data_IF_272350429575
#
_entry.id   IF_272350429575
#
_cell.length_a   1.000
_cell.length_b   1.000
_cell.length_c   1.000
_cell.angle_alpha   90.00
_cell.angle_beta   90.00
_cell.angle_gamma   90.00
#
_symmetry.space_group_name_H-M   'P 1'
#
loop_
_entity.id
_entity.type
_entity.pdbx_description
1 polymer ?
#
# COMPACT_ATOMS: atom_id res chain seq x y z
N UNK A 1 -47.55 -13.95 -48.66
CA UNK A 1 -46.89 -13.11 -49.01
C UNK A 1 -46.65 -11.88 -48.02
N UNK A 2 -45.55 -12.09 -47.58
CA UNK A 2 -45.17 -10.90 -46.78
C UNK A 2 -43.50 -11.98 -45.80
N UNK A 3 -43.06 -11.27 -46.33
CA UNK A 3 -41.21 -11.49 -46.23
C UNK A 3 -40.47 -10.37 -45.10
N UNK A 4 -40.39 -10.36 -44.06
CA UNK A 4 -39.50 -9.24 -43.68
C UNK A 4 -38.24 -9.94 -42.91
N UNK A 5 -37.36 -9.82 -43.60
CA UNK A 5 -35.58 -10.01 -43.15
C UNK A 5 -35.18 -9.35 -41.24
N UNK A 6 -34.74 -10.26 -40.75
CA UNK A 6 -34.50 -9.99 -39.45
C UNK A 6 -33.11 -9.10 -39.72
N UNK A 7 -32.41 -8.65 -40.74
CA UNK A 7 -31.29 -7.89 -40.21
C UNK A 7 -30.97 -6.54 -40.35
N UNK A 8 -31.48 -5.92 -40.11
CA UNK A 8 -31.90 -4.30 -39.28
C UNK A 8 -31.18 -4.15 -38.62
N UNK A 9 -31.76 -4.74 -37.05
CA UNK A 9 -31.32 -4.18 -35.72
C UNK A 9 -29.73 -4.30 -34.70
N UNK A 10 -28.89 -4.52 -35.49
CA UNK A 10 -27.56 -4.59 -34.94
C UNK A 10 -26.52 -3.12 -35.81
N UNK A 11 -26.72 -2.23 -35.42
CA UNK A 11 -25.23 -1.60 -36.03
C UNK A 11 -23.70 -2.41 -36.12
N UNK A 12 -22.72 -2.43 -36.47
CA UNK A 12 -21.31 -2.81 -36.71
C UNK A 12 -21.15 -1.73 -35.93
N UNK A 13 -21.46 -1.49 -34.59
CA UNK A 13 -19.98 -0.89 -33.40
C UNK A 13 -19.13 -1.69 -32.82
N UNK A 14 -19.69 -2.67 -32.94
CA UNK A 14 -18.48 -3.69 -31.66
C UNK A 14 -17.18 -4.50 -32.43
N UNK A 15 -17.00 -3.98 -33.41
CA UNK A 15 -15.29 -4.35 -33.73
C UNK A 15 -14.30 -3.07 -33.51
N UNK A 16 -14.72 -2.23 -33.66
CA UNK A 16 -13.52 -0.47 -33.39
C UNK A 16 -13.46 -0.21 -31.84
N UNK A 17 -14.48 -0.91 -31.21
CA UNK A 17 -14.35 -1.04 -29.60
C UNK A 17 -13.28 -2.24 -29.64
N UNK A 18 -13.44 -3.06 -29.57
CA UNK A 18 -12.47 -3.90 -29.43
C UNK A 18 -10.97 -4.31 -29.88
N UNK A 19 -10.58 -3.41 -31.09
CA UNK A 19 -9.67 -2.71 -31.77
C UNK A 19 -9.28 -1.67 -30.86
N UNK A 20 -9.72 -1.28 -30.34
CA UNK A 20 -9.09 -0.28 -29.33
C UNK A 20 -8.81 -0.30 -28.34
N UNK A 21 -9.54 -1.21 -27.54
CA UNK A 21 -8.98 -1.90 -26.39
C UNK A 21 -7.64 -3.05 -26.51
N UNK A 22 -7.92 -3.76 -27.66
CA UNK A 22 -6.34 -4.44 -27.98
C UNK A 22 -5.29 -3.46 -28.11
N UNK A 23 -5.29 -2.24 -29.10
CA UNK A 23 -4.29 -1.29 -29.18
C UNK A 23 -3.70 -1.22 -27.80
N UNK A 24 -4.66 -0.81 -26.91
CA UNK A 24 -4.64 -0.62 -25.28
C UNK A 24 -3.72 -1.24 -24.76
N UNK A 25 -3.92 -2.20 -24.83
CA UNK A 25 -3.25 -3.65 -24.43
C UNK A 25 -2.30 -3.71 -24.83
N UNK A 26 -2.00 -3.76 -26.06
CA UNK A 26 -0.05 -3.55 -26.28
C UNK A 26 0.59 -2.27 -25.90
N UNK A 27 -0.35 -1.75 -26.51
CA UNK A 27 0.80 -0.09 -25.37
C UNK A 27 0.66 -0.46 -23.83
N UNK A 28 0.18 -1.07 -23.25
CA UNK A 28 0.31 -1.33 -21.97
C UNK A 28 1.24 -2.76 -21.52
N UNK A 29 1.61 -3.79 -22.31
CA UNK A 29 2.58 -4.06 -22.54
C UNK A 29 4.02 -3.88 -22.93
N UNK A 30 4.45 -3.02 -23.52
CA UNK A 30 5.43 -2.65 -24.06
C UNK A 30 5.35 -1.60 -23.35
N UNK A 31 4.65 -1.06 -22.47
CA UNK A 31 5.59 -0.43 -21.21
C UNK A 31 5.81 -0.72 -19.96
N UNK A 32 5.55 -2.19 -19.81
CA UNK A 32 5.69 -3.12 -18.85
C UNK A 32 7.08 -3.71 -19.55
N UNK A 33 7.08 -4.38 -20.77
CA UNK A 33 8.77 -4.43 -21.07
C UNK A 33 9.69 -3.31 -20.91
N UNK A 34 8.99 -1.94 -21.12
CA UNK A 34 10.39 -1.11 -20.94
C UNK A 34 11.03 -1.06 -19.74
N UNK A 35 9.55 -0.75 -18.36
CA UNK A 35 10.11 -0.96 -16.87
C UNK A 35 10.27 -2.36 -16.91
N UNK A 36 10.71 -3.48 -16.85
CA UNK A 36 11.22 -4.97 -16.91
C UNK A 36 12.64 -4.31 -17.40
N UNK A 37 13.03 -3.74 -18.72
CA UNK A 37 14.36 -3.43 -18.81
C UNK A 37 14.85 -2.33 -18.46
N UNK A 38 13.92 -1.76 -17.95
CA UNK A 38 15.00 -0.36 -16.98
C UNK A 38 15.45 -1.15 -15.71
N UNK A 39 14.52 -2.09 -15.23
CA UNK A 39 15.40 -2.72 -13.95
C UNK A 39 16.26 -3.79 -13.95
N UNK A 40 16.49 -3.91 -15.59
CA UNK A 40 17.51 -4.89 -16.18
C UNK A 40 18.89 -3.61 -15.80
N UNK A 41 18.58 -2.84 -15.93
CA UNK A 41 19.76 -1.47 -16.34
C UNK A 41 20.11 -1.17 -14.68
N UNK A 42 19.32 -1.53 -13.80
CA UNK A 42 19.87 -1.43 -12.25
C UNK A 42 20.69 -2.03 -11.86
N UNK A 43 20.40 -3.53 -12.41
CA UNK A 43 20.60 -5.13 -12.12
C UNK A 43 22.24 -5.14 -12.40
N UNK A 44 22.24 -4.34 -13.74
CA UNK A 44 23.69 -4.44 -14.57
C UNK A 44 24.92 -3.61 -13.98
N UNK A 45 24.14 -2.36 -13.58
CA UNK A 45 24.48 -1.00 -12.56
C UNK A 45 25.26 -1.67 -11.04
N UNK A 46 24.53 -2.37 -10.70
CA UNK A 46 24.69 -3.14 -9.17
C UNK A 46 25.55 -3.93 -9.03
N UNK A 47 25.97 -4.81 -10.41
CA UNK A 47 26.85 -5.73 -10.47
C UNK A 47 28.40 -4.65 -10.80
N UNK A 48 28.35 -3.75 -11.38
CA UNK A 48 29.44 -2.67 -11.45
C UNK A 48 29.76 -2.25 -10.02
N UNK A 49 28.91 -1.97 -9.40
CA UNK A 49 29.70 -2.13 -8.38
C UNK A 49 29.83 -2.69 -7.46
N UNK A 50 29.93 -3.79 -7.71
CA UNK A 50 30.55 -5.18 -6.85
C UNK A 50 31.90 -5.25 -7.41
N UNK A 51 31.90 -5.22 -8.68
CA UNK A 51 33.51 -5.49 -9.50
C UNK A 51 34.28 -3.57 -9.55
N UNK A 52 33.84 -2.58 -9.27
CA UNK A 52 34.88 -1.57 -8.88
C UNK A 52 35.29 -1.65 -7.26
N UNK A 53 35.80 -2.67 -7.40
CA UNK A 53 37.22 -3.03 -6.33
C UNK A 53 38.43 -2.45 -6.74
N UNK A 54 39.23 -1.00 -6.28
CA UNK A 54 39.94 -0.91 -6.31
C UNK A 54 41.20 -1.98 -6.68
N UNK A 55 41.39 -2.83 -7.86
CA UNK A 55 42.50 -3.89 -7.78
C UNK A 55 43.88 -3.09 -7.58
N UNK A 56 44.00 -2.09 -6.78
CA UNK A 56 45.38 -1.62 -6.62
C UNK A 56 45.54 -2.15 -4.92
N UNK A 57 45.09 -3.06 -4.27
CA UNK A 57 45.24 -3.87 -3.22
C UNK A 57 46.40 -5.68 -4.26
N UNK A 58 46.02 -5.80 -5.36
CA UNK A 58 46.73 -6.98 -5.51
C UNK A 58 48.19 -6.49 -6.27
N UNK A 59 48.33 -5.26 -6.93
CA UNK A 59 49.80 -5.00 -7.24
C UNK A 59 50.79 -5.09 -6.12
N UNK A 60 50.36 -5.32 -4.73
CA UNK A 60 51.37 -5.16 -3.49
C UNK A 60 51.71 -6.49 -2.82
N UNK A 61 51.19 -7.22 -3.50
CA UNK A 61 51.70 -8.79 -2.84
C UNK A 61 52.12 -9.99 -4.17
N UNK A 62 52.59 -9.39 -5.39
CA UNK A 62 52.38 -10.44 -6.75
C UNK A 62 54.58 -10.14 -6.63
N UNK A 63 55.34 -9.38 -5.79
CA UNK A 63 56.74 -9.45 -6.10
C UNK A 63 57.47 -9.67 -4.80
N UNK A 64 57.12 -11.36 -4.45
CA UNK A 64 58.52 -11.97 -4.04
C UNK A 64 59.68 -11.69 -4.72
N UNK A 65 60.03 -10.81 -5.53
CA UNK A 65 61.90 -10.78 -5.59
C UNK A 65 62.49 -11.09 -4.37
N UNK A 66 62.52 -12.37 -4.23
CA UNK A 66 64.11 -12.61 -3.75
C UNK A 66 65.29 -11.97 -4.19
N UNK A 67 65.54 -10.97 -3.30
CA UNK A 67 66.36 -10.07 -3.61
C UNK A 67 67.15 -10.57 -2.53
N UNK A 68 68.28 -11.82 -3.23
CA UNK A 68 69.60 -12.43 -3.32
C UNK A 68 70.43 -11.47 -3.01
N UNK A 69 70.63 -11.14 -1.58
CA UNK A 69 71.75 -10.10 -1.28
C UNK A 69 73.58 -11.23 -1.98
N UNK A 70 73.53 -10.75 -3.11
CA UNK A 70 74.60 -10.49 -3.81
C UNK A 70 75.24 -10.23 -2.87
N UNK A 71 76.38 -10.56 -1.71
CA UNK A 71 77.37 -10.33 -1.09
C UNK A 71 78.27 -10.14 -2.34
N UNK A 72 78.90 -9.23 -2.87
CA UNK A 72 79.83 -8.80 -3.49
C UNK A 72 80.79 -8.64 -2.63
N UNK A 73 81.72 -9.48 -2.37
CA UNK A 73 83.01 -9.68 -1.55
C UNK A 73 83.92 -8.37 -2.61
N UNK A 74 83.64 -7.12 -2.42
CA UNK A 74 84.28 -5.83 -2.47
C UNK A 74 85.73 -6.33 -1.19
N UNK A 75 86.94 -6.81 -2.40
CA UNK A 75 88.00 -7.33 -1.71
C UNK A 75 88.46 -5.95 -1.73
N UNK A 76 88.58 -5.04 -0.52
CA UNK A 76 89.26 -3.71 -0.45
C UNK A 76 90.63 -3.93 -0.39
N UNK A 77 91.18 -4.02 -1.90
CA UNK A 77 92.96 -3.94 -1.96
C UNK A 77 92.96 -2.62 -1.22
N UNK A 78 93.36 -2.51 -0.35
CA UNK A 78 94.76 -1.60 0.44
C UNK A 78 95.94 -1.58 -0.75
N UNK A 79 96.05 -0.22 -1.00
CA UNK A 79 96.92 -0.12 -1.51
C UNK A 79 97.53 0.50 -0.78
N UNK A 80 98.16 0.24 0.31
CA UNK A 80 99.22 1.35 1.17
C UNK A 80 100.42 1.84 0.20
N UNK A 81 100.00 2.70 -0.47
CA UNK A 81 101.46 3.59 -0.88
C UNK A 81 102.72 4.27 0.06
N UNK A 82 103.06 3.06 0.36
CA UNK A 82 104.12 3.56 0.79
C UNK A 82 104.53 4.86 0.93
N UNK A 83 104.83 5.90 1.29
CA UNK A 83 105.69 7.50 1.02
C UNK A 83 106.55 7.38 1.83
N UNK A 84 107.87 7.58 1.69
CA UNK A 84 108.88 7.45 2.49
C UNK A 84 108.87 8.56 3.49
N UNK A 85 109.42 8.69 4.06
CA UNK A 85 108.89 9.59 5.35
C UNK A 85 110.21 10.47 5.93
N UNK A 86 110.49 11.44 5.78
CA UNK A 86 111.50 12.02 6.40
C UNK A 86 111.28 13.70 6.33
N UNK A 87 110.13 14.05 7.89
CA UNK A 87 110.67 15.44 8.08
C UNK A 87 109.53 15.56 9.17
N UNK A 88 109.58 15.46 10.55
CA UNK A 88 108.82 16.21 11.14
C UNK A 88 107.90 15.02 12.06
N UNK A 89 108.63 14.19 12.60
CA UNK A 89 108.03 13.09 13.57
C UNK A 89 107.26 13.32 14.60
N UNK A 90 107.49 14.55 15.15
CA UNK A 90 106.64 15.46 16.28
C UNK A 90 105.67 15.57 16.03
N UNK A 91 104.95 15.75 14.86
CA UNK A 91 103.55 16.23 14.59
C UNK A 91 102.61 15.07 13.88
N UNK A 92 103.01 14.02 12.87
CA UNK A 92 102.24 13.40 12.28
C UNK A 92 101.82 12.08 13.09
N UNK A 93 101.95 11.98 14.14
CA UNK A 93 101.41 11.13 15.60
C UNK A 93 100.32 11.65 15.68
N UNK A 94 100.25 13.13 16.03
CA UNK A 94 98.84 13.61 16.41
C UNK A 94 97.35 13.46 15.42
N UNK A 95 98.33 14.00 14.40
CA UNK A 95 96.98 14.38 13.14
C UNK A 95 96.32 12.59 13.21
N UNK A 96 97.03 11.41 13.32
CA UNK A 96 96.42 10.18 13.22
C UNK A 96 96.11 9.79 14.17
N UNK A 97 95.98 9.88 15.35
CA UNK A 97 94.99 9.67 16.52
C UNK A 97 93.75 10.88 16.57
N UNK A 98 93.57 11.85 15.99
CA UNK A 98 92.51 12.92 16.26
C UNK A 98 91.54 12.75 14.61
N UNK A 99 92.35 12.16 13.82
CA UNK A 99 91.46 11.32 12.81
C UNK A 99 91.05 10.27 12.79
N UNK A 100 91.27 9.65 14.10
CA UNK A 100 91.09 7.93 14.48
C UNK A 100 89.75 8.18 15.11
N UNK A 101 90.09 9.49 16.47
CA UNK A 101 89.10 9.83 17.45
C UNK A 101 87.60 10.08 16.41
N UNK A 102 88.27 10.97 15.45
CA UNK A 102 87.32 11.50 14.84
C UNK A 102 86.24 10.94 14.15
N UNK A 103 86.41 9.64 13.48
CA UNK A 103 85.93 8.53 13.16
C UNK A 103 85.55 7.85 13.99
N UNK A 104 85.61 7.54 15.27
CA UNK A 104 85.19 6.78 16.60
C UNK A 104 83.96 7.41 17.00
N UNK A 105 83.89 8.68 17.20
CA UNK A 105 83.10 9.19 16.71
C UNK A 105 81.93 9.45 16.11
N UNK A 106 82.33 9.28 14.96
CA UNK A 106 81.33 9.63 13.89
C UNK A 106 80.47 8.59 13.49
N UNK A 107 81.07 7.21 13.69
CA UNK A 107 80.63 5.50 13.68
C UNK A 107 79.39 5.46 14.87
N UNK A 108 79.95 6.21 16.23
CA UNK A 108 79.06 6.22 17.41
C UNK A 108 77.68 7.03 17.28
N UNK A 109 77.87 8.13 16.08
CA UNK A 109 77.09 8.93 16.09
C UNK A 109 75.91 8.51 15.04
N UNK A 110 76.84 7.70 13.57
CA UNK A 110 75.63 6.45 12.79
C UNK A 110 75.19 5.66 13.58
N UNK A 111 75.82 4.76 14.75
CA UNK A 111 74.94 4.10 15.35
C UNK A 111 73.81 3.99 15.91
N UNK A 112 74.08 5.76 16.83
CA UNK A 112 72.85 6.01 17.40
C UNK A 112 71.54 6.40 16.38
N UNK A 113 71.92 7.09 15.12
CA UNK A 113 71.25 7.28 14.09
C UNK A 113 70.93 6.25 13.55
N UNK A 114 71.02 5.14 13.33
CA UNK A 114 70.42 3.67 12.86
C UNK A 114 69.94 3.43 13.70
N UNK A 115 70.03 2.78 15.13
CA UNK A 115 69.11 2.22 16.59
C UNK A 115 68.35 3.31 16.38
N UNK A 116 67.78 4.54 16.46
CA UNK A 116 66.52 5.32 16.38
C UNK A 116 65.81 5.43 14.98
N UNK A 117 66.65 4.77 14.01
CA UNK A 117 65.69 4.15 12.89
C UNK A 117 65.08 3.32 12.86
N UNK A 118 65.88 2.03 13.52
CA UNK A 118 65.30 1.29 13.76
C UNK A 118 64.05 0.87 14.49
N UNK A 119 64.05 1.52 15.76
CA UNK A 119 62.79 1.84 16.71
C UNK A 119 61.66 2.42 15.76
N UNK A 120 61.71 3.57 14.95
CA UNK A 120 60.53 4.24 14.04
C UNK A 120 60.35 3.45 13.02
N UNK A 121 61.11 2.53 12.25
CA UNK A 121 60.40 1.37 11.44
C UNK A 121 59.78 0.28 12.17
N UNK A 122 60.33 0.02 13.06
CA UNK A 122 59.31 -0.96 14.09
C UNK A 122 57.67 -0.35 14.72
N UNK A 123 58.10 0.96 15.39
CA UNK A 123 56.67 1.52 15.24
C UNK A 123 55.87 1.92 14.12
N UNK A 124 56.83 1.94 12.90
CA UNK A 124 55.40 2.70 11.79
C UNK A 124 55.34 0.45 11.22
N UNK A 125 55.86 -0.30 11.50
CA UNK A 125 55.06 -2.11 11.20
C UNK A 125 54.06 -2.11 11.65
N UNK A 126 53.84 -1.52 13.12
CA UNK A 126 52.98 -2.13 14.17
C UNK A 126 51.80 -1.21 14.00
N UNK A 127 51.79 0.13 13.65
CA UNK A 127 50.92 1.08 13.39
C UNK A 127 50.14 0.85 11.66
N UNK A 128 50.99 -0.25 10.95
CA UNK A 128 50.71 -0.46 9.61
C UNK A 128 49.45 -1.90 10.03
N UNK A 129 50.19 -2.62 10.84
CA UNK A 129 49.27 -4.16 11.37
C UNK A 129 48.00 -3.60 11.22
N UNK A 130 48.22 -2.67 13.17
CA UNK A 130 46.52 -2.03 13.85
C UNK A 130 45.89 -1.64 12.56
N UNK A 131 46.47 -0.45 11.60
CA UNK A 131 45.57 -0.12 10.69
C UNK A 131 45.09 -1.01 9.41
N UNK A 132 46.02 -2.01 9.21
CA UNK A 132 45.03 -2.94 8.30
C UNK A 132 43.86 -3.76 9.64
N UNK A 133 44.02 -4.42 10.46
CA UNK A 133 43.00 -4.73 11.12
C UNK A 133 41.95 -4.25 10.83
N UNK A 134 42.20 -3.02 11.35
CA UNK A 134 40.89 -1.87 11.31
C UNK A 134 40.32 -1.39 10.20
N UNK A 135 41.02 -2.04 8.85
CA UNK A 135 40.37 -1.29 7.76
C UNK A 135 39.71 -3.08 7.21
N UNK A 136 40.09 -4.36 7.62
CA UNK A 136 39.26 -5.43 7.85
C UNK A 136 38.17 -5.35 8.35
N UNK A 137 38.26 -4.67 9.52
CA UNK A 137 36.83 -4.45 10.41
C UNK A 137 35.97 -4.04 9.54
N UNK A 138 36.45 -3.05 9.23
CA UNK A 138 35.03 -1.65 8.71
C UNK A 138 34.79 -2.30 7.64
N UNK A 139 35.80 -3.18 6.27
CA UNK A 139 35.19 -3.92 5.37
C UNK A 139 33.83 -4.81 5.95
N UNK A 140 33.88 -5.46 6.85
CA UNK A 140 33.09 -6.66 7.20
C UNK A 140 31.80 -5.97 7.84
N UNK A 141 31.95 -4.78 8.15
CA UNK A 141 30.78 -4.49 8.76
C UNK A 141 30.50 -3.40 7.66
N UNK A 142 30.84 -2.77 7.10
CA UNK A 142 30.33 -2.03 5.31
C UNK A 142 29.67 -3.64 4.73
N UNK A 143 30.18 -4.63 4.16
CA UNK A 143 29.58 -5.82 4.15
C UNK A 143 28.13 -6.13 4.45
N UNK A 144 28.60 -6.25 6.25
CA UNK A 144 27.22 -6.19 6.74
C UNK A 144 25.66 -5.55 6.01
N UNK A 145 26.23 -4.17 6.43
CA UNK A 145 25.39 -3.12 5.79
C UNK A 145 24.65 -3.11 4.71
N UNK A 146 25.88 -3.34 3.71
CA UNK A 146 25.15 -3.54 2.29
C UNK A 146 23.92 -4.52 2.04
N UNK A 147 24.02 -5.87 2.52
CA UNK A 147 23.25 -6.85 2.84
C UNK A 147 22.34 -6.05 3.74
N UNK A 148 22.15 -5.82 4.87
CA UNK A 148 21.28 -5.18 5.28
C UNK A 148 20.05 -3.89 4.20
N UNK A 149 20.44 -3.08 3.76
CA UNK A 149 20.22 -2.34 2.91
C UNK A 149 19.49 -2.97 1.75
N UNK A 150 20.16 -4.01 1.11
CA UNK A 150 19.43 -5.20 -0.07
C UNK A 150 18.11 -5.83 0.55
N UNK A 151 18.41 -6.33 1.68
CA UNK A 151 16.97 -6.89 1.81
C UNK A 151 15.87 -5.62 2.50
N UNK A 152 16.04 -5.09 2.85
CA UNK A 152 15.30 -3.23 3.22
C UNK A 152 14.54 -3.53 1.73
N UNK A 153 15.98 -2.64 0.36
CA UNK A 153 15.07 -2.54 -0.94
C UNK A 153 14.32 -3.66 -1.00
N UNK A 154 14.65 -4.81 -1.54
CA UNK A 154 13.73 -6.05 -1.61
C UNK A 154 12.44 -6.52 -1.30
N UNK A 155 12.25 -6.08 0.72
CA UNK A 155 10.90 -5.71 1.26
C UNK A 155 10.54 -4.09 0.81
N UNK A 156 10.98 -3.47 0.29
CA UNK A 156 10.03 -2.34 -0.45
C UNK A 156 10.17 -2.21 -1.41
N UNK A 157 10.37 -2.95 -2.59
CA UNK A 157 9.71 -3.41 -3.77
C UNK A 157 8.75 -4.21 -3.60
N UNK A 158 8.49 -5.69 -2.49
CA UNK A 158 7.32 -6.18 -2.62
C UNK A 158 6.03 -5.55 -2.34
N UNK A 159 6.25 -4.35 -1.27
CA UNK A 159 5.34 -3.74 -0.55
C UNK A 159 5.01 -2.78 -1.47
N UNK A 160 5.47 -2.49 -2.05
CA UNK A 160 5.02 -1.30 -3.62
C UNK A 160 4.21 -1.64 -4.60
N UNK A 161 4.58 -3.53 -4.98
CA UNK A 161 4.15 -4.38 -6.04
C UNK A 161 2.41 -4.53 -5.03
N UNK A 162 2.66 -5.23 -3.71
CA UNK A 162 1.41 -4.97 -3.06
C UNK A 162 0.59 -3.77 -3.37
N UNK A 163 1.04 -2.98 -2.50
CA UNK A 163 0.33 -1.57 -2.30
C UNK A 163 -0.56 -1.36 -4.02
N UNK A 164 0.36 -1.43 -5.16
CA UNK A 164 0.03 -0.96 -6.15
C UNK A 164 -1.25 -2.13 -6.84
N UNK A 165 -1.05 -3.66 -6.13
CA UNK A 165 -2.48 -4.30 -6.37
C UNK A 165 -2.95 -4.36 -5.61
N UNK A 166 -3.51 -3.60 -4.22
CA UNK A 166 -4.41 -3.14 -3.63
C UNK A 166 -5.41 -2.16 -4.27
N UNK A 167 -4.39 -1.12 -4.77
CA UNK A 167 -5.15 0.03 -5.32
C UNK A 167 -6.12 -0.22 -6.60
N UNK A 168 -5.07 -1.24 -7.52
CA UNK A 168 -5.97 -1.82 -8.67
C UNK A 168 -7.63 -2.15 -8.28
N UNK A 169 -7.13 -3.13 -7.35
CA UNK A 169 -8.44 -4.30 -6.58
C UNK A 169 -9.22 -3.39 -5.82
N UNK A 170 -9.17 -1.81 -5.42
CA UNK A 170 -9.78 -1.03 -4.94
C UNK A 170 -10.87 -0.23 -5.69
N UNK A 171 -9.74 0.37 -7.03
CA UNK A 171 -10.86 0.76 -8.20
C UNK A 171 -11.77 0.22 -8.61
N UNK A 172 -11.32 -1.45 -8.91
CA UNK A 172 -12.56 -2.22 -9.54
C UNK A 172 -13.65 -2.32 -8.61
N UNK A 173 -13.43 -2.95 -7.48
CA UNK A 173 -14.80 -2.29 -6.09
C UNK A 173 -15.56 -1.23 -6.62
N UNK A 174 -15.11 -0.20 -6.71
CA UNK A 174 -15.40 0.73 -6.61
C UNK A 174 -16.31 1.10 -7.71
N UNK A 175 -16.28 1.03 -9.53
CA UNK A 175 -16.54 0.82 -10.03
C UNK A 175 -17.64 -0.67 -10.18
N UNK A 176 -17.81 -1.19 -9.49
CA UNK A 176 -18.92 -2.52 -9.46
C UNK A 176 -19.86 -2.04 -8.40
N UNK A 177 -19.47 -1.23 -7.15
CA UNK A 177 -20.19 -0.51 -6.40
C UNK A 177 -21.30 0.40 -7.08
N UNK A 178 -20.91 1.37 -7.74
CA UNK A 178 -21.21 1.98 -8.52
C UNK A 178 -22.23 1.57 -9.65
N UNK A 179 -22.09 0.87 -10.21
CA UNK A 179 -22.61 0.03 -11.45
C UNK A 179 -23.77 -0.68 -10.58
N UNK A 180 -23.85 -1.56 -9.48
CA UNK A 180 -24.39 -2.09 -8.68
C UNK A 180 -25.57 -0.90 -8.08
N UNK A 181 -25.30 0.35 -7.61
CA UNK A 181 -25.55 1.40 -7.32
C UNK A 181 -26.93 1.96 -8.29
N UNK A 182 -26.66 1.86 -9.44
CA UNK A 182 -27.07 2.14 -10.58
C UNK A 182 -28.19 1.60 -10.77
N UNK A 183 -27.69 0.38 -10.89
CA UNK A 183 -28.83 -1.00 -11.19
C UNK A 183 -29.94 -0.69 -9.77
N UNK A 184 -29.85 -0.58 -8.80
CA UNK A 184 -30.76 -0.78 -7.85
C UNK A 184 -31.58 0.75 -7.79
N UNK A 185 -31.14 1.09 -8.64
CA UNK A 185 -31.73 2.61 -8.90
C UNK A 185 -33.08 2.52 -9.71
N UNK A 186 -32.48 2.25 -10.89
CA UNK A 186 -33.26 1.95 -11.99
C UNK A 186 -34.28 0.69 -11.77
N UNK A 187 -34.26 -0.09 -11.02
CA UNK A 187 -35.33 -0.81 -10.14
C UNK A 187 -35.82 -0.27 -9.12
N UNK A 188 -35.20 0.69 -8.50
CA UNK A 188 -36.60 1.22 -7.53
C UNK A 188 -37.57 2.01 -8.89
N UNK A 189 -36.98 3.15 -9.76
CA UNK A 189 -37.55 3.92 -10.31
C UNK A 189 -38.97 2.95 -11.00
N UNK A 190 -38.64 1.73 -11.57
CA UNK A 190 -39.23 0.58 -12.48
C UNK A 190 -40.58 0.32 -11.24
N UNK A 191 -40.35 -0.29 -10.06
CA UNK A 191 -41.37 -0.39 -8.62
C UNK A 191 -42.09 0.85 -8.32
N UNK A 192 -41.74 1.84 -8.01
CA UNK A 192 -41.92 3.41 -8.05
C UNK A 192 -43.29 3.63 -9.27
N UNK A 193 -43.27 3.65 -10.67
CA UNK A 193 -44.07 3.49 -11.54
C UNK A 193 -44.74 2.54 -11.53
N UNK A 194 -44.91 1.00 -11.37
CA UNK A 194 -45.87 -0.07 -10.81
C UNK A 194 -46.72 0.48 -9.53
N UNK A 195 -46.17 0.85 -8.36
CA UNK A 195 -46.82 1.37 -7.59
C UNK A 195 -47.81 3.46 -7.56
N UNK A 196 -47.24 3.67 -8.59
CA UNK A 196 -47.54 4.93 -9.27
C UNK A 196 -49.18 4.47 -10.45
N UNK A 197 -49.07 3.47 -10.96
CA UNK A 197 -49.92 2.84 -12.03
C UNK A 197 -51.31 2.26 -10.85
N UNK A 198 -50.48 1.13 -10.33
CA UNK A 198 -51.82 0.90 -9.06
C UNK A 198 -52.12 1.72 -8.29
N UNK A 199 -52.02 2.85 -7.74
CA UNK A 199 -52.65 3.96 -7.23
C UNK A 199 -53.59 4.40 -7.94
N UNK A 200 -53.01 4.84 -9.35
CA UNK A 200 -54.48 5.10 -10.22
C UNK A 200 -55.09 4.22 -10.58
N UNK A 201 -55.07 3.15 -10.92
CA UNK A 201 -55.78 2.06 -10.58
C UNK A 201 -57.11 2.39 -9.72
N UNK A 202 -56.41 2.26 -8.59
CA UNK A 202 -57.36 2.11 -7.69
C UNK A 202 -58.14 3.34 -6.72
N UNK A 203 -57.16 4.54 -7.48
CA UNK A 203 -58.58 5.89 -7.51
C UNK A 203 -59.22 6.10 -8.58
N UNK A 204 -59.20 5.33 -9.44
CA UNK A 204 -60.37 5.61 -10.91
C UNK A 204 -61.26 4.50 -10.06
N UNK A 205 -61.25 3.20 -9.85
CA UNK A 205 -62.07 2.75 -9.29
C UNK A 205 -63.28 3.24 -7.82
N UNK A 206 -62.62 3.65 -7.64
CA UNK A 206 -62.85 4.72 -6.13
C UNK A 206 -63.70 5.64 -6.58
N UNK A 207 -63.84 6.59 -7.35
CA UNK A 207 -63.59 7.48 -8.05
C UNK A 207 -65.23 7.15 -8.83
N UNK A 208 -65.41 5.81 -9.30
CA UNK A 208 -65.90 4.72 -10.47
C UNK A 208 -67.42 4.44 -9.31
N UNK A 209 -67.03 3.90 -8.14
CA UNK A 209 -67.94 3.72 -7.40
C UNK A 209 -68.98 5.20 -6.43
N UNK A 210 -67.78 5.81 -6.30
CA UNK A 210 -68.51 7.46 -5.40
C UNK A 210 -69.61 7.83 -6.44
N UNK A 211 -69.13 7.80 -8.02
CA UNK A 211 -70.43 8.13 -9.26
C UNK A 211 -71.21 7.31 -8.94
N UNK A 212 -71.25 6.15 -8.96
CA UNK A 212 -72.41 5.59 -9.19
C UNK A 212 -73.41 5.28 -7.86
N UNK A 213 -73.17 5.53 -6.23
CA UNK A 213 -73.36 6.00 -5.52
C UNK A 213 -74.17 7.51 -4.93
N UNK A 214 -73.60 8.23 -6.29
CA UNK A 214 -74.41 9.71 -6.47
C UNK A 214 -75.19 9.81 -7.60
N UNK A 215 -75.23 8.48 -8.47
CA UNK A 215 -76.74 8.68 -8.88
C UNK A 215 -77.59 8.07 -8.71
N UNK A 216 -77.39 6.51 -7.80
CA UNK A 216 -78.46 6.51 -7.62
C UNK A 216 -79.29 7.42 -5.77
N UNK A 217 -78.49 8.41 -5.45
CA UNK A 217 -78.89 9.24 -4.32
C UNK A 217 -79.30 10.48 -5.22
N UNK A 218 -79.57 10.66 -6.40
CA UNK A 218 -79.70 11.57 -7.09
C UNK A 218 -81.22 10.88 -7.96
N UNK A 219 -81.34 9.55 -8.35
CA UNK A 219 -82.24 9.44 -8.87
C UNK A 219 -83.43 9.12 -7.77
N UNK A 220 -83.02 8.66 -6.48
CA UNK A 220 -84.14 8.74 -5.65
C UNK A 220 -84.39 9.67 -5.33
N UNK A 221 -84.45 11.50 -5.77
CA UNK A 221 -84.83 12.27 -5.31
C UNK A 221 -85.82 13.17 -6.86
N UNK A 222 -85.68 12.45 -8.05
CA UNK A 222 -86.11 13.41 -8.90
C UNK A 222 -87.21 12.59 -9.16
N UNK A 223 -88.16 10.97 -9.29
CA UNK A 223 -88.55 10.02 -8.61
C UNK A 223 -89.68 9.98 -8.38
N UNK A 224 -90.81 10.36 -7.79
CA UNK A 224 -92.10 9.82 -6.82
C UNK A 224 -92.46 8.41 -6.88
N UNK A 225 -91.92 7.97 -5.97
CA UNK A 225 -92.67 6.69 -5.83
C UNK A 225 -91.81 6.52 -4.18
N UNK A 226 -92.28 5.39 -3.37
CA UNK A 226 -92.22 5.11 -2.37
C UNK A 226 -91.64 3.98 -2.03
N UNK A 227 -90.11 4.29 -1.48
CA UNK A 227 -89.31 3.29 -0.91
C UNK A 227 -87.67 3.37 -1.21
N UNK A 228 -86.85 3.96 -0.41
CA UNK A 228 -85.96 3.86 -0.27
C UNK A 228 -85.09 3.56 1.55
N UNK A 229 -85.19 2.33 1.42
CA UNK A 229 -84.45 1.90 3.34
C UNK A 229 -83.32 2.14 3.14
N UNK A 230 -83.37 3.21 4.04
CA UNK A 230 -81.86 3.58 4.39
C UNK A 230 -80.91 2.63 5.05
N UNK A 231 -79.99 2.02 5.30
CA UNK A 231 -79.33 1.09 5.58
C UNK A 231 -78.20 1.97 6.39
N UNK A 232 -78.86 2.28 7.67
CA UNK A 232 -77.81 2.65 8.72
C UNK A 232 -77.37 1.70 9.18
N UNK A 233 -76.04 1.19 9.73
CA UNK A 233 -75.26 0.05 10.36
C UNK A 233 -76.40 -0.01 11.59
N UNK A 234 -76.27 -0.88 11.81
CA UNK A 234 -76.75 -1.78 12.93
C UNK A 234 -78.60 -2.66 13.74
N UNK A 235 -78.78 -3.28 12.54
CA UNK A 235 -80.13 -3.80 13.12
C UNK A 235 -79.84 -5.45 12.58
N UNK A 236 -80.64 -6.53 14.08
CA UNK A 236 -80.35 -7.77 13.28
C UNK A 236 -81.55 -7.98 12.51
N UNK A 237 -80.90 -9.29 11.86
CA UNK A 237 -82.09 -9.76 10.59
C UNK A 237 -82.98 -10.60 11.07
N UNK A 238 -84.46 -10.01 11.50
CA UNK A 238 -85.22 -10.92 11.32
C UNK A 238 -86.46 -10.58 11.31
N UNK A 239 -86.74 -9.36 10.37
CA UNK A 239 -88.03 -8.99 10.07
C UNK A 239 -87.84 -8.03 8.98
N UNK A 240 -87.81 -8.70 7.93
CA UNK A 240 -88.11 -7.72 6.37
C UNK A 240 -89.69 -8.14 6.03
N UNK A 241 -90.54 -7.59 5.33
CA UNK A 241 -92.11 -7.28 4.65
C UNK A 241 -91.26 -7.60 3.32
N UNK A 242 -91.90 -8.92 2.84
CA UNK A 242 -91.77 -9.70 1.50
C UNK A 242 -92.49 -8.02 0.45
N UNK A 243 -90.98 -8.16 0.00
CA UNK A 243 -90.94 -7.65 -1.58
C UNK A 243 -91.52 -8.19 -2.85
N UNK A 244 -92.81 -8.55 -3.23
CA UNK A 244 -93.57 -8.96 -4.65
C UNK A 244 -92.87 -8.45 -5.48
N UNK A 245 -92.20 -8.50 -6.37
CA UNK A 245 -91.99 -7.63 -7.69
C UNK A 245 -90.72 -7.74 -8.15
N UNK A 246 -89.69 -8.56 -7.60
CA UNK A 246 -88.42 -8.56 -8.72
C UNK A 246 -88.43 -9.87 -9.31
N UNK A 247 -88.35 -10.41 -10.82
CA UNK A 247 -88.53 -11.23 -11.40
C UNK A 247 -86.88 -11.73 -10.85
N UNK A 248 -86.69 -13.38 -11.23
CA UNK A 248 -85.94 -14.36 -10.68
C UNK A 248 -84.63 -14.43 -11.04
N UNK A 249 -84.78 -13.88 -12.68
CA UNK A 249 -83.64 -13.61 -13.53
C UNK A 249 -82.54 -12.76 -12.98
N UNK A 250 -82.65 -11.84 -12.23
CA UNK A 250 -82.17 -10.80 -11.79
C UNK A 250 -81.39 -10.88 -10.42
N UNK A 251 -82.16 -12.27 -9.41
CA UNK A 251 -81.21 -12.34 -8.05
C UNK A 251 -79.60 -12.89 -8.33
N UNK A 252 -80.20 -14.14 -8.87
CA UNK A 252 -79.43 -14.79 -9.11
C UNK A 252 -77.87 -14.81 -9.54
N UNK A 253 -77.59 -14.18 -10.78
CA UNK A 253 -76.40 -13.47 -11.44
C UNK A 253 -75.55 -12.71 -10.30
N UNK A 254 -76.49 -11.57 -9.11
CA UNK A 254 -75.53 -11.16 -8.36
C UNK A 254 -75.05 -11.61 -6.88
N UNK A 255 -75.99 -12.75 -6.43
CA UNK A 255 -75.61 -13.33 -5.52
C UNK A 255 -74.13 -14.18 -5.81
N UNK A 256 -74.11 -14.55 -6.88
CA UNK A 256 -72.89 -15.70 -7.54
C UNK A 256 -71.79 -14.81 -7.38
N UNK A 257 -71.82 -13.41 -8.17
CA UNK A 257 -70.92 -12.55 -8.62
C UNK A 257 -69.94 -12.37 -7.45
N UNK A 258 -71.14 -11.88 -6.05
CA UNK A 258 -70.50 -11.68 -4.81
C UNK A 258 -70.07 -12.56 -4.22
N UNK A 259 -70.39 -13.50 -4.14
CA UNK A 259 -69.48 -14.64 -3.56
C UNK A 259 -68.07 -15.49 -3.52
N UNK A 260 -68.40 -15.06 -5.59
CA UNK A 260 -67.47 -15.70 -5.73
C UNK A 260 -65.64 -14.23 -5.75
N UNK A 261 -66.17 -12.99 -5.94
CA UNK A 261 -65.71 -12.18 -5.11
C UNK A 261 -65.16 -12.12 -4.07
N UNK A 262 -66.13 -12.62 -3.03
CA UNK A 262 -65.74 -12.68 -1.89
C UNK A 262 -64.68 -13.90 -1.26
N UNK A 263 -64.71 -15.19 -2.49
CA UNK A 263 -63.70 -16.08 -2.07
C UNK A 263 -62.45 -15.81 -2.90
N UNK A 264 -62.69 -14.77 -3.93
CA UNK A 264 -61.33 -14.32 -4.21
C UNK A 264 -60.45 -13.53 -3.51
N UNK A 265 -61.22 -12.48 -2.88
CA UNK A 265 -60.91 -11.60 -1.56
C UNK A 265 -59.92 -12.42 -0.87
N UNK A 266 -60.64 -13.55 -0.37
CA UNK A 266 -60.09 -14.13 0.70
C UNK A 266 -58.71 -15.08 0.36
N UNK A 267 -58.78 -15.45 -0.82
CA UNK A 267 -57.55 -16.16 -1.48
C UNK A 267 -56.76 -14.65 -1.89
N UNK A 268 -57.18 -14.12 -1.97
CA UNK A 268 -55.89 -12.79 -2.31
C UNK A 268 -55.33 -12.52 -0.40
N UNK A 269 -56.22 -12.44 -0.01
CA UNK A 269 -55.54 -12.21 1.64
C UNK A 269 -54.55 -13.45 2.30
N UNK A 270 -55.04 -14.56 1.73
CA UNK A 270 -54.26 -16.15 2.24
C UNK A 270 -53.05 -15.85 1.82
N UNK A 271 -53.22 -15.46 0.49
CA UNK A 271 -51.72 -15.16 -0.76
C UNK A 271 -50.46 -13.78 0.11
N UNK A 272 -51.41 -13.17 0.72
CA UNK A 272 -50.55 -12.00 1.16
C UNK A 272 -49.67 -12.38 2.29
N UNK A 273 -50.72 -12.89 3.03
CA UNK A 273 -50.33 -13.73 4.79
C UNK A 273 -48.88 -14.97 4.41
N UNK A 274 -49.13 -15.32 3.36
CA UNK A 274 -48.27 -16.51 2.40
C UNK A 274 -46.56 -15.48 2.45
N UNK A 275 -46.93 -14.41 1.38
CA UNK A 275 -45.67 -14.25 1.13
C UNK A 275 -44.90 -12.83 2.36
N UNK A 276 -45.80 -12.77 3.53
CA UNK A 276 -45.26 -11.34 4.10
C UNK A 276 -44.65 -12.66 5.15
N UNK A 277 -44.74 -13.86 5.43
CA UNK A 277 -44.57 -14.74 6.44
C UNK A 277 -43.36 -15.55 5.58
N UNK A 278 -43.23 -15.69 3.99
CA UNK A 278 -42.53 -16.22 3.33
C UNK A 278 -41.01 -14.95 3.61
N UNK A 279 -41.18 -13.83 3.28
CA UNK A 279 -40.28 -12.47 3.37
C UNK A 279 -39.96 -12.15 4.90
N UNK A 280 -40.59 -12.80 5.83
CA UNK A 280 -40.16 -13.11 6.99
C UNK A 280 -38.54 -13.87 7.50
N UNK A 281 -39.09 -14.70 6.69
CA UNK A 281 -38.39 -16.34 7.23
C UNK A 281 -36.48 -15.81 6.18
N UNK A 282 -36.72 -15.12 4.75
CA UNK A 282 -35.97 -14.71 4.14
C UNK A 282 -34.65 -13.90 5.05
N UNK A 283 -35.73 -12.35 5.29
CA UNK A 283 -35.08 -12.02 6.01
C UNK A 283 -34.17 -12.06 7.32
N UNK A 284 -35.15 -13.40 8.33
CA UNK A 284 -33.99 -13.98 9.03
C UNK A 284 -32.93 -15.05 8.41
N UNK A 285 -33.08 -15.50 8.02
CA UNK A 285 -32.08 -16.23 6.95
C UNK A 285 -30.92 -14.97 6.67
N UNK A 286 -31.19 -14.26 5.87
CA UNK A 286 -30.05 -13.10 5.49
C UNK A 286 -29.03 -12.46 6.79
N UNK A 287 -30.38 -11.93 7.76
CA UNK A 287 -29.31 -11.51 8.78
C UNK A 287 -28.06 -12.75 9.59
N UNK A 288 -28.76 -13.99 9.87
CA UNK A 288 -28.08 -14.97 10.18
C UNK A 288 -26.86 -15.55 9.16
N UNK A 289 -27.14 -15.33 7.75
CA UNK A 289 -25.68 -15.21 6.86
C UNK A 289 -24.93 -14.68 7.08
N UNK A 290 -24.95 -13.23 6.48
CA UNK A 290 -24.73 -12.34 7.31
C UNK A 290 -23.57 -12.12 8.65
N UNK A 291 -24.10 -12.66 9.46
CA UNK A 291 -23.78 -12.92 10.56
C UNK A 291 -22.90 -13.87 11.25
N UNK A 292 -23.26 -15.24 10.65
CA UNK A 292 -22.28 -15.93 10.46
C UNK A 292 -21.13 -16.15 9.52
N UNK A 293 -21.01 -14.84 8.25
CA UNK A 293 -20.10 -14.40 7.72
C UNK A 293 -18.80 -13.64 8.19
N UNK A 294 -19.79 -12.67 8.75
CA UNK A 294 -18.74 -11.72 9.37
C UNK A 294 -18.01 -12.16 10.66
N UNK A 295 -19.00 -13.85 11.44
CA UNK A 295 -18.35 -14.32 12.48
C UNK A 295 -17.04 -15.47 11.77
N UNK A 296 -17.04 -15.76 10.43
CA UNK A 296 -15.90 -16.13 9.68
C UNK A 296 -14.75 -15.72 9.58
N UNK A 297 -15.22 -14.30 9.45
CA UNK A 297 -13.91 -13.06 8.85
C UNK A 297 -13.23 -13.36 10.01
N UNK A 298 -14.04 -12.72 10.75
CA UNK A 298 -13.38 -12.28 12.20
C UNK A 298 -12.20 -13.90 13.12
N UNK A 299 -13.09 -14.90 12.36
CA UNK A 299 -12.11 -15.94 12.81
C UNK A 299 -10.77 -16.30 12.52
N UNK A 300 -11.09 -16.25 10.86
CA UNK A 300 -10.27 -16.30 10.29
C UNK A 300 -9.18 -15.08 10.76
N UNK A 301 -9.82 -13.85 10.92
CA UNK A 301 -7.87 -12.82 11.19
C UNK A 301 -7.81 -13.33 12.68
N UNK A 302 -8.42 -13.85 13.35
CA UNK A 302 -8.14 -14.58 14.71
C UNK A 302 -7.03 -14.99 14.58
N UNK A 303 -7.08 -16.08 13.82
CA UNK A 303 -6.01 -17.50 13.56
C UNK A 303 -5.13 -16.66 13.41
N UNK A 304 -5.01 -15.88 12.33
CA UNK A 304 -3.71 -15.28 11.91
C UNK A 304 -2.91 -14.44 12.95
N UNK A 305 -3.15 -13.97 14.12
CA UNK A 305 -2.57 -13.15 15.27
C UNK A 305 -1.46 -14.77 16.01
N UNK A 306 -0.48 -13.98 16.46
CA UNK A 306 0.54 -14.91 17.38
C UNK A 306 -0.74 -15.94 18.44
N UNK A 307 0.14 -16.60 19.21
CA UNK A 307 -0.39 -17.48 20.15
C UNK A 307 -0.60 -16.96 21.75
N UNK A 308 0.26 -15.80 21.71
CA UNK A 308 0.49 -14.84 22.75
C UNK A 308 -0.48 -14.08 22.85
N UNK A 309 -1.23 -13.35 21.91
CA UNK A 309 -2.47 -12.51 21.80
C UNK A 309 -3.53 -13.33 22.09
N UNK A 310 -3.15 -14.49 21.15
CA UNK A 310 -4.88 -15.41 21.46
C UNK A 310 -5.35 -15.34 23.10
N UNK A 311 -4.02 -15.40 23.66
CA UNK A 311 -4.07 -16.51 25.35
C UNK A 311 -4.22 -15.06 25.96
N UNK A 312 -3.85 -13.65 25.59
CA UNK A 312 -3.95 -12.75 26.53
C UNK A 312 -5.81 -12.59 26.57
N UNK A 313 -6.12 -11.53 28.02
CA UNK A 313 -7.37 -10.88 28.25
C UNK A 313 -7.79 -9.98 27.72
N UNK A 314 -8.82 -9.94 27.57
CA UNK A 314 -9.81 -8.51 26.11
C UNK A 314 -8.77 -7.52 27.11
N UNK A 315 -9.08 -7.23 28.54
CA UNK A 315 -8.19 -5.84 29.46
C UNK A 315 -7.04 -5.77 29.34
N UNK A 316 -5.93 -6.44 29.26
CA UNK A 316 -5.11 -6.46 28.42
C UNK A 316 -4.52 -6.21 27.06
N UNK A 317 -5.09 -6.77 26.34
CA UNK A 317 -5.01 -6.25 25.05
C UNK A 317 -5.54 -5.10 24.83
N UNK A 318 -6.57 -5.00 25.77
CA UNK A 318 -6.95 -2.58 25.31
C UNK A 318 -5.84 -1.99 26.05
N UNK A 319 -5.68 -2.57 27.00
CA UNK A 319 -4.36 -1.74 27.49
C UNK A 319 -3.19 -1.33 27.28
N UNK A 320 -2.21 -2.45 26.27
CA UNK A 320 -1.45 -2.95 25.41
C UNK A 320 -1.48 -1.87 24.06
N UNK A 321 -2.93 -1.48 23.47
CA UNK A 321 -3.19 -1.22 22.22
C UNK A 321 -3.40 0.72 22.79
N UNK A 322 -3.85 0.88 23.89
CA UNK A 322 -3.71 2.39 23.99
C UNK A 322 -2.28 2.50 24.38
N UNK A 323 -1.27 1.94 25.01
CA UNK A 323 -0.01 2.18 25.22
C UNK A 323 0.04 2.28 23.78
N UNK A 324 -0.12 1.35 22.50
CA UNK A 324 1.01 1.74 21.36
C UNK A 324 0.17 2.56 20.80
N UNK A 325 -0.78 3.14 21.22
CA UNK A 325 -1.32 4.42 20.35
C UNK A 325 -1.00 5.75 21.05
N UNK A 326 -0.46 5.29 22.01
CA UNK A 326 0.27 6.64 23.10
C UNK A 326 1.91 6.86 22.62
N UNK A 327 2.31 5.19 22.34
CA UNK A 327 3.74 5.80 21.67
C UNK A 327 3.83 6.35 20.21
N UNK A 328 2.83 5.84 19.74
CA UNK A 328 2.47 6.63 18.00
C UNK A 328 2.55 8.42 18.42
N UNK A 329 1.63 8.46 19.05
CA UNK A 329 0.96 9.78 19.36
C UNK A 329 2.47 10.56 19.57
N UNK A 330 3.61 10.05 20.82
CA UNK A 330 4.70 10.30 21.21
C UNK A 330 5.59 10.78 20.08
N UNK A 331 5.53 9.73 19.32
CA UNK A 331 6.92 9.30 17.63
C UNK A 331 6.60 10.61 17.27
N UNK A 332 5.17 10.94 17.00
CA UNK A 332 4.44 11.95 15.43
C UNK A 332 5.26 13.64 16.36
N UNK A 333 4.94 13.57 17.69
CA UNK A 333 5.52 14.52 18.64
C UNK A 333 6.89 15.12 18.49
N UNK A 334 7.75 13.96 18.34
CA UNK A 334 9.15 13.92 18.33
C UNK A 334 9.71 14.34 16.64
N UNK A 335 9.05 13.63 15.73
CA UNK A 335 8.91 13.87 14.72
C UNK A 335 8.72 15.39 14.10
N UNK A 336 7.34 16.42 14.59
CA UNK A 336 7.49 17.31 14.64
C UNK A 336 8.54 18.13 15.12
N UNK A 337 9.06 18.03 16.53
CA UNK A 337 9.91 18.43 17.03
C UNK A 337 11.24 18.52 16.48
N UNK A 338 11.69 17.59 15.60
CA UNK A 338 12.67 17.71 14.94
C UNK A 338 12.41 18.73 13.59
N UNK A 339 11.46 18.16 13.22
CA UNK A 339 10.99 19.22 11.60
C UNK A 339 10.96 20.69 12.28
N UNK A 340 10.42 21.00 13.46
CA UNK A 340 10.34 22.68 13.40
C UNK A 340 11.58 22.60 14.09
N UNK A 341 13.21 21.94 14.81
CA UNK A 341 14.34 22.01 15.10
C UNK A 341 14.50 22.29 13.19
N UNK A 342 15.15 21.85 12.68
CA UNK A 342 15.17 21.32 11.19
C UNK A 342 15.05 23.17 10.66
N UNK A 343 13.64 23.57 10.73
CA UNK A 343 13.11 24.84 10.10
C UNK A 343 14.02 26.19 10.58
N UNK A 344 13.91 25.73 12.23
CA UNK A 344 14.75 26.92 12.70
C UNK A 344 16.16 26.88 12.42
N UNK A 345 17.28 25.61 12.12
CA UNK A 345 18.10 25.62 11.70
C UNK A 345 18.32 26.35 9.90
N UNK A 346 17.52 26.19 9.12
CA UNK A 346 17.45 26.77 7.70
C UNK A 346 17.07 28.19 7.52
N UNK A 347 16.68 28.93 9.15
CA UNK A 347 16.37 29.79 9.03
C UNK A 347 17.57 30.99 9.03
N UNK A 348 18.47 30.26 9.79
CA UNK A 348 19.81 30.68 10.13
C UNK A 348 20.75 30.91 8.87
N UNK A 349 20.80 32.56 8.78
CA UNK A 349 22.04 32.68 7.60
C UNK A 349 22.76 33.26 8.52
N UNK A 350 24.34 33.29 8.79
CA UNK A 350 25.24 33.77 9.30
C UNK A 350 25.94 34.70 8.07
N UNK A 351 26.82 36.09 8.31
CA UNK A 351 27.24 36.12 7.61
C UNK A 351 29.16 36.20 8.41
N UNK A 352 29.87 35.31 7.80
CA UNK A 352 31.22 35.17 8.60
C UNK A 352 32.10 35.96 8.07
N UNK A 353 32.54 36.98 8.80
CA UNK A 353 33.81 37.59 8.03
C UNK A 353 35.26 36.93 8.57
N UNK A 354 35.68 36.63 7.03
CA UNK A 354 37.39 36.17 7.19
C UNK A 354 37.91 36.85 7.38
N UNK A 355 39.13 36.71 8.16
CA UNK A 355 40.55 37.62 8.25
C UNK A 355 40.73 38.09 7.37
N UNK A 356 40.91 37.73 6.14
CA UNK A 356 41.18 38.62 4.77
C UNK A 356 39.97 39.74 4.09
N UNK A 357 39.13 39.66 4.81
CA UNK A 357 38.06 40.94 4.80
C UNK A 357 36.90 40.76 4.11
N UNK A 358 37.04 39.34 3.58
CA UNK A 358 35.39 39.31 2.90
C UNK A 358 34.52 38.41 4.05
N UNK A 359 33.66 38.89 3.19
CA UNK A 359 32.10 38.26 4.06
C UNK A 359 31.71 37.13 3.45
N UNK A 360 31.12 36.16 3.97
CA UNK A 360 30.62 34.74 3.36
C UNK A 360 29.67 35.05 4.20
N UNK A 361 28.10 34.35 3.01
CA UNK A 361 27.31 34.15 3.69
C UNK A 361 27.05 32.55 3.66
N UNK A 362 26.79 32.05 4.98
CA UNK A 362 26.47 30.28 5.23
C UNK A 362 25.16 30.46 5.05
N UNK A 363 24.54 29.53 4.53
CA UNK A 363 23.50 29.10 4.40
C UNK A 363 23.56 27.46 4.03
N UNK A 364 22.72 26.83 5.29
CA UNK A 364 22.25 25.48 5.08
C UNK A 364 21.40 24.99 4.09
N UNK A 365 21.67 24.50 2.70
CA UNK A 365 20.69 23.98 1.80
C UNK A 365 20.19 22.66 2.17
N UNK A 366 18.71 23.05 1.37
CA UNK A 366 18.08 21.69 1.64
C UNK A 366 18.72 20.07 1.10
#
# INVERSE_FOLDING_TARGET
SFSLSLSTIFPEKHSADRDREMEEYLRNMKNLRAQMNGERHVSVDLWACFYDFPSSAMDFFGNGGIYEQKKKKGKWSGDVRARPLLKDVGSCGAEFEEEAASLSVEEQKQKIAVEATEKDLESARFETKRLNEEADKMSREKAQICCQILEKQKKTSSLAMESTTLSQTLELLQKETISLQKKLEEERMYYEKIREELNYKLQDQQDWVSSQKLKVMTDTVSGSDKNLMCFSEGRPISELPSIEGMTEDMWFPLTTNYKDLMDQLETARRKLEELKAKTSEISLHNNKLGQSECISELQVKIDGFPAELKVMDAKSLKEEHEALLADKAGELEYLQSLQERIEQLQGMSEEVKCQCGEEYKVELRD
#
